data_IF_597184555787
#
_entry.id   IF_597184555787
#
_cell.length_a   1.000
_cell.length_b   1.000
_cell.length_c   1.000
_cell.angle_alpha   90.00
_cell.angle_beta   90.00
_cell.angle_gamma   90.00
#
_symmetry.space_group_name_H-M   'P 1'
#
loop_
_entity.id
_entity.type
_entity.pdbx_description
1 polymer ?
#
# COMPACT_ATOMS: atom_id res chain seq x y z
N UNK A 1 -6.16 26.10 34.26
CA UNK A 1 -5.45 25.02 34.64
C UNK A 1 -5.11 24.26 33.04
N UNK A 2 -4.31 23.51 32.93
CA UNK A 2 -3.86 22.91 32.06
C UNK A 2 -3.95 21.53 31.38
N UNK A 3 -5.17 21.31 30.71
CA UNK A 3 -5.62 19.58 30.73
C UNK A 3 -4.22 18.75 30.67
N UNK A 4 -3.65 17.99 31.32
CA UNK A 4 -2.38 17.29 31.04
C UNK A 4 -2.85 16.17 29.74
N UNK A 5 -1.43 16.43 28.83
CA UNK A 5 -1.80 14.65 28.10
C UNK A 5 -2.27 13.18 28.33
N UNK A 6 -3.28 12.66 27.57
CA UNK A 6 -3.34 11.49 28.21
C UNK A 6 -2.33 10.72 27.40
N UNK A 7 -1.26 10.47 28.20
CA UNK A 7 -0.27 9.03 27.71
C UNK A 7 -0.97 8.11 28.34
N UNK A 8 -1.52 7.37 26.79
CA UNK A 8 -2.56 6.00 26.93
C UNK A 8 -1.31 5.01 26.55
N UNK A 9 -0.11 5.26 26.89
CA UNK A 9 0.81 4.11 26.77
C UNK A 9 1.65 4.10 28.16
N UNK A 10 0.76 2.99 29.09
CA UNK A 10 1.43 2.68 30.24
C UNK A 10 2.57 2.39 29.54
N UNK A 11 4.51 2.75 30.77
CA UNK A 11 5.42 2.10 30.62
C UNK A 11 5.59 0.45 30.95
N UNK A 12 6.40 0.41 30.11
CA UNK A 12 6.74 -1.41 30.41
C UNK A 12 6.65 -1.93 31.70
N UNK A 13 7.59 -1.25 32.41
CA UNK A 13 7.24 -1.27 34.07
C UNK A 13 6.13 -0.96 35.05
N UNK A 14 5.24 0.05 34.06
CA UNK A 14 3.87 0.32 34.77
C UNK A 14 3.40 -1.13 35.34
N UNK A 15 3.26 -1.78 34.17
CA UNK A 15 2.38 -3.31 33.75
C UNK A 15 2.95 -4.25 35.15
N UNK A 16 3.97 -4.12 35.39
CA UNK A 16 4.04 -4.86 36.80
C UNK A 16 3.40 -4.60 37.93
N UNK A 17 3.25 -3.61 38.54
CA UNK A 17 2.51 -3.04 39.59
C UNK A 17 1.26 -3.02 40.02
N UNK A 18 -0.01 -3.85 38.72
CA UNK A 18 -1.36 -3.82 38.91
C UNK A 18 -1.67 -4.75 39.93
N UNK A 19 -1.25 -4.41 41.45
CA UNK A 19 -1.91 -5.27 42.68
C UNK A 19 -3.15 -5.13 42.52
N UNK A 20 -4.13 -6.66 42.44
CA UNK A 20 -5.61 -6.47 43.13
C UNK A 20 -5.72 -6.43 44.34
N UNK A 21 -6.87 -5.02 44.41
CA UNK A 21 -7.87 -5.18 45.76
C UNK A 21 -8.72 -5.27 44.99
N UNK A 22 -9.89 -6.42 45.25
CA UNK A 22 -11.23 -6.68 45.58
C UNK A 22 -11.79 -7.82 44.89
N UNK A 23 -11.99 -8.53 46.10
CA UNK A 23 -12.66 -10.02 46.12
C UNK A 23 -14.38 -9.62 46.19
N UNK A 24 -14.83 -9.83 44.60
CA UNK A 24 -16.72 -10.42 45.00
C UNK A 24 -16.20 -11.46 43.62
N UNK A 25 -17.39 -12.43 43.88
CA UNK A 25 -17.41 -13.65 43.49
C UNK A 25 -17.80 -13.81 42.31
N UNK A 26 -17.06 -14.81 41.37
CA UNK A 26 -18.00 -15.44 40.42
C UNK A 26 -16.83 -15.88 39.38
N UNK A 27 -16.70 -17.31 39.02
CA UNK A 27 -15.99 -18.27 38.13
C UNK A 27 -16.43 -17.50 36.61
N UNK A 28 -16.80 -16.52 35.90
CA UNK A 28 -16.87 -15.94 34.77
C UNK A 28 -16.11 -14.62 34.80
N UNK A 29 -15.93 -13.68 35.66
CA UNK A 29 -14.91 -12.35 36.14
C UNK A 29 -13.19 -13.21 36.11
N UNK A 30 -13.16 -13.87 36.94
CA UNK A 30 -11.55 -14.41 36.73
C UNK A 30 -11.02 -15.22 35.56
N UNK A 31 -12.05 -15.72 34.74
CA UNK A 31 -11.60 -16.35 33.30
C UNK A 31 -11.36 -15.05 32.62
N UNK A 32 -11.96 -13.88 32.64
CA UNK A 32 -11.69 -12.39 31.21
C UNK A 32 -10.63 -11.75 32.38
N UNK A 33 -10.36 -11.77 33.71
CA UNK A 33 -9.28 -11.33 34.40
C UNK A 33 -8.04 -11.90 33.96
N UNK A 34 -8.03 -12.90 33.84
CA UNK A 34 -6.76 -13.61 33.49
C UNK A 34 -6.30 -14.19 32.18
N UNK A 35 -7.10 -13.93 31.17
CA UNK A 35 -7.19 -13.84 29.81
C UNK A 35 -6.38 -12.23 29.31
N UNK A 36 -7.34 -11.46 30.05
CA UNK A 36 -6.52 -10.37 29.73
C UNK A 36 -5.16 -9.80 30.11
N UNK A 37 -4.56 -10.29 31.48
CA UNK A 37 -3.06 -10.36 31.75
C UNK A 37 -2.30 -11.41 31.10
N UNK A 38 -2.68 -12.29 30.43
CA UNK A 38 -2.05 -13.05 29.63
C UNK A 38 -1.56 -12.19 28.53
N UNK A 39 -2.54 -11.96 27.90
CA UNK A 39 -2.78 -10.77 26.94
C UNK A 39 -1.60 -9.77 26.97
N UNK A 40 -2.05 -9.23 27.93
CA UNK A 40 -0.65 -7.67 28.31
C UNK A 40 0.29 -8.37 28.38
N UNK A 41 0.98 -9.26 28.99
CA UNK A 41 1.97 -9.77 28.88
C UNK A 41 2.17 -10.70 28.42
N UNK A 42 2.01 -10.97 26.68
CA UNK A 42 2.28 -11.46 25.53
C UNK A 42 2.92 -10.36 25.02
N UNK A 43 1.97 -9.06 24.67
CA UNK A 43 2.50 -8.16 23.90
C UNK A 43 3.50 -7.24 24.95
N UNK A 44 3.54 -7.39 25.75
CA UNK A 44 4.54 -6.77 26.83
C UNK A 44 5.97 -7.43 26.27
N UNK A 45 5.79 -8.66 26.74
CA UNK A 45 7.27 -9.56 26.59
C UNK A 45 7.63 -9.93 24.47
N UNK A 46 6.94 -10.15 23.64
CA UNK A 46 6.56 -9.83 22.88
C UNK A 46 7.37 -8.14 21.87
N UNK A 47 6.94 -6.91 22.70
CA UNK A 47 7.51 -5.23 22.36
C UNK A 47 8.82 -5.31 22.64
N UNK A 48 9.49 -6.17 24.32
CA UNK A 48 10.48 -5.91 24.82
C UNK A 48 11.66 -7.49 23.37
N UNK A 49 10.83 -8.11 23.36
CA UNK A 49 11.80 -9.07 22.51
C UNK A 49 12.59 -8.55 21.52
N UNK A 50 11.63 -8.06 20.86
CA UNK A 50 11.14 -7.43 19.70
C UNK A 50 11.55 -6.04 19.01
N UNK A 51 12.28 -5.46 19.99
CA UNK A 51 12.38 -3.99 20.47
C UNK A 51 11.28 -2.58 19.67
N UNK A 52 10.19 -3.48 19.94
CA UNK A 52 8.69 -2.59 19.19
C UNK A 52 8.39 -1.43 20.29
N UNK A 53 7.95 -0.15 19.08
CA UNK A 53 7.98 0.98 19.72
C UNK A 53 6.29 1.16 20.37
N UNK A 54 6.71 1.85 21.11
CA UNK A 54 4.97 2.30 21.54
C UNK A 54 4.24 3.42 20.64
N UNK A 55 2.83 3.23 20.14
CA UNK A 55 2.54 3.97 18.94
C UNK A 55 1.49 5.46 19.55
N UNK A 56 1.77 6.37 19.05
CA UNK A 56 0.60 7.30 19.39
C UNK A 56 -0.93 7.08 19.11
N UNK A 57 -1.65 7.04 19.17
CA UNK A 57 -3.21 7.18 19.00
C UNK A 57 -3.58 7.98 19.13
N UNK A 58 -3.99 8.79 18.22
CA UNK A 58 -4.91 10.07 18.46
C UNK A 58 -6.26 10.12 17.57
N UNK A 59 -7.30 11.11 17.63
CA UNK A 59 -8.38 11.43 16.68
C UNK A 59 -7.81 12.14 15.34
N UNK A 60 -7.02 12.14 15.15
CA UNK A 60 -6.48 12.67 13.63
C UNK A 60 -6.70 11.71 12.29
N UNK A 61 -6.46 12.65 11.14
CA UNK A 61 -6.45 12.23 10.33
C UNK A 61 -5.30 11.75 9.44
N UNK A 62 -4.28 11.25 10.17
CA UNK A 62 -3.01 11.53 9.99
C UNK A 62 -2.75 9.71 10.56
N UNK A 63 -1.54 9.02 9.32
CA UNK A 63 -1.17 8.06 9.35
C UNK A 63 0.34 8.02 9.12
N UNK A 64 0.89 7.98 10.05
CA UNK A 64 2.97 8.65 9.80
C UNK A 64 3.30 7.52 10.55
N UNK A 65 4.06 6.88 9.93
CA UNK A 65 5.16 5.61 10.33
C UNK A 65 6.54 5.20 9.87
N UNK A 66 7.71 5.17 10.67
CA UNK A 66 9.06 6.12 10.70
C UNK A 66 9.58 4.60 10.73
N UNK A 67 10.52 3.92 9.88
CA UNK A 67 11.28 2.63 9.80
C UNK A 67 10.48 2.02 9.86
N UNK A 68 9.00 1.43 9.17
CA UNK A 68 7.85 0.25 9.80
C UNK A 68 8.63 -0.37 9.44
N UNK A 69 8.29 -1.97 9.70
CA UNK A 69 8.80 -3.17 9.83
C UNK A 69 7.93 -4.80 9.57
N UNK A 70 7.87 -5.26 8.60
CA UNK A 70 7.08 -6.67 8.84
C UNK A 70 7.02 -7.04 9.76
N UNK A 71 5.98 -7.97 10.79
CA UNK A 71 6.46 -8.39 12.15
C UNK A 71 6.73 -9.78 11.90
N UNK A 72 6.35 -10.05 11.06
CA UNK A 72 6.88 -11.52 10.64
C UNK A 72 7.94 -11.77 9.45
N UNK A 73 8.03 -10.95 8.72
CA UNK A 73 9.05 -11.39 7.66
C UNK A 73 10.24 -10.69 8.20
N UNK A 74 10.67 -9.89 9.52
CA UNK A 74 11.58 -8.97 10.04
C UNK A 74 12.12 -10.46 10.96
N UNK A 75 10.93 -11.31 11.19
CA UNK A 75 11.91 -12.85 11.61
C UNK A 75 12.19 -13.56 10.95
N UNK A 76 11.69 -13.76 9.79
CA UNK A 76 12.14 -15.01 9.08
C UNK A 76 13.58 -14.51 8.30
N UNK A 77 13.70 -13.17 8.11
CA UNK A 77 14.54 -12.94 6.92
C UNK A 77 16.26 -12.91 7.69
N UNK A 78 17.13 -13.25 7.46
CA UNK A 78 18.36 -13.09 8.12
C UNK A 78 18.30 -12.08 8.72
N UNK A 79 19.32 -12.08 9.41
CA UNK A 79 19.47 -10.30 10.10
C UNK A 79 20.19 -9.09 9.14
N UNK A 80 19.47 -8.38 9.43
CA UNK A 80 19.88 -7.31 8.52
C UNK A 80 19.21 -7.23 6.92
N UNK A 81 18.93 -8.05 6.22
CA UNK A 81 18.12 -8.31 5.47
C UNK A 81 16.74 -7.67 4.84
N UNK A 82 15.91 -6.98 6.16
CA UNK A 82 14.60 -6.13 6.11
C UNK A 82 14.84 -4.87 5.67
N UNK A 83 14.17 -4.74 4.70
CA UNK A 83 14.28 -3.24 4.32
C UNK A 83 12.90 -2.16 5.40
N UNK A 84 13.09 -1.77 6.03
CA UNK A 84 12.41 -0.76 6.59
C UNK A 84 11.94 0.77 5.98
N UNK A 85 10.96 0.97 5.89
CA UNK A 85 9.96 1.77 5.30
C UNK A 85 8.81 2.45 5.99
N UNK A 86 9.19 3.83 5.24
CA UNK A 86 8.22 4.92 5.91
C UNK A 86 6.74 4.63 5.15
N UNK A 87 5.84 5.83 6.05
CA UNK A 87 4.60 6.02 5.58
C UNK A 87 3.97 7.05 6.17
N UNK A 88 3.44 7.56 5.10
CA UNK A 88 2.52 9.41 5.18
C UNK A 88 1.69 9.15 4.66
N UNK A 89 0.37 9.14 5.20
CA UNK A 89 -0.77 9.45 4.43
C UNK A 89 -1.89 10.36 5.74
N UNK A 90 -2.38 11.47 4.86
CA UNK A 90 -3.24 12.14 5.67
C UNK A 90 -4.77 12.90 4.80
N UNK A 91 -5.52 11.99 5.36
CA UNK A 91 -7.24 12.21 5.12
C UNK A 91 -7.14 13.70 5.49
N UNK A 92 -8.50 14.48 4.31
CA UNK A 92 -8.62 16.01 4.51
C UNK A 92 -7.51 16.42 4.48
N UNK A 93 -6.34 16.66 4.24
CA UNK A 93 -5.04 17.47 3.77
C UNK A 93 -5.46 18.78 3.27
N UNK A 94 -5.58 19.59 4.45
CA UNK A 94 -6.51 21.33 3.72
C UNK A 94 -5.27 21.84 3.03
N UNK A 95 -3.50 21.58 3.41
CA UNK A 95 -2.59 22.08 2.83
C UNK A 95 -2.05 21.56 1.73
N UNK A 96 -2.55 19.83 1.01
CA UNK A 96 -2.60 19.33 -0.17
C UNK A 96 -1.26 19.05 -0.22
N UNK A 97 -0.54 18.99 0.87
CA UNK A 97 1.62 18.77 0.77
C UNK A 97 1.74 17.29 1.00
N UNK A 98 1.13 16.64 1.86
CA UNK A 98 0.92 15.34 1.94
C UNK A 98 0.01 14.11 1.03
N UNK A 99 0.38 13.06 1.02
CA UNK A 99 -0.56 12.21 0.48
C UNK A 99 -1.68 11.94 0.88
N UNK A 100 -2.82 11.94 0.21
CA UNK A 100 -4.24 11.00 1.02
C UNK A 100 -3.81 9.67 0.29
N UNK A 101 -3.55 9.48 -1.13
CA UNK A 101 -3.99 8.56 -1.75
C UNK A 101 -2.63 8.44 -2.10
N UNK A 102 -1.52 7.06 -2.01
CA UNK A 102 -0.67 6.65 -2.68
C UNK A 102 -0.43 5.62 -4.31
N UNK A 103 -0.09 6.28 -5.02
CA UNK A 103 0.07 5.72 -5.93
C UNK A 103 1.18 4.90 -5.98
N UNK A 104 0.94 3.48 -5.91
CA UNK A 104 2.56 2.70 -5.89
C UNK A 104 3.63 2.05 -6.62
N UNK A 105 4.11 1.85 -7.63
CA UNK A 105 4.50 1.76 -9.00
C UNK A 105 5.92 0.47 -8.54
N UNK A 106 6.05 -0.52 -9.06
CA UNK A 106 7.17 -0.72 -9.41
C UNK A 106 7.07 -2.33 -10.13
N UNK A 107 8.41 -3.58 -10.34
CA UNK A 107 8.09 -4.08 -10.68
C UNK A 107 7.40 -5.64 -9.53
N UNK A 108 7.27 -6.62 -10.11
CA UNK A 108 6.84 -8.18 -9.11
C UNK A 108 8.03 -7.82 -8.53
N UNK A 109 7.55 -8.50 -7.26
CA UNK A 109 8.80 -9.10 -6.26
C UNK A 109 9.54 -7.91 -5.76
N UNK A 110 8.84 -6.70 -6.09
CA UNK A 110 9.94 -5.74 -5.48
C UNK A 110 9.38 -5.06 -3.80
N UNK A 111 8.23 -6.01 -3.51
CA UNK A 111 8.07 -6.00 -2.11
C UNK A 111 6.68 -4.73 -1.69
N UNK A 112 5.56 -4.06 -3.09
CA UNK A 112 4.99 -3.76 -2.66
C UNK A 112 3.96 -4.59 -2.42
N UNK A 113 3.35 -5.69 -2.33
CA UNK A 113 2.45 -6.26 -1.39
C UNK A 113 2.56 -6.56 0.02
N UNK A 114 4.05 -6.81 0.08
CA UNK A 114 4.82 -6.45 0.99
C UNK A 114 4.43 -5.48 2.10
N UNK A 115 5.26 -4.09 1.61
CA UNK A 115 4.45 -2.60 2.55
C UNK A 115 3.39 -2.09 2.61
N UNK A 116 2.09 -3.06 1.79
CA UNK A 116 0.69 -2.97 2.17
C UNK A 116 0.57 -3.27 3.14
N UNK A 117 0.97 -4.94 3.45
CA UNK A 117 0.75 -5.34 4.72
C UNK A 117 1.15 -5.28 5.63
N UNK A 118 2.68 -5.24 5.32
CA UNK A 118 3.34 -4.55 7.11
C UNK A 118 2.40 -3.17 7.71
N UNK A 119 2.20 -2.22 6.83
CA UNK A 119 1.58 -0.73 7.55
C UNK A 119 0.00 -1.38 7.75
N UNK A 120 -0.86 -2.19 7.24
CA UNK A 120 -1.96 -2.74 7.94
C UNK A 120 -1.93 -3.13 9.09
N UNK A 121 -0.43 -4.23 9.10
CA UNK A 121 -0.64 -4.85 10.64
C UNK A 121 -0.11 -4.09 11.98
N UNK A 122 0.92 -2.93 11.37
CA UNK A 122 1.18 -1.96 12.20
C UNK A 122 -0.16 -1.00 12.87
N UNK A 123 -1.21 -0.73 11.88
CA UNK A 123 -2.23 -0.17 12.82
C UNK A 123 -3.14 -0.80 12.97
N UNK A 124 -3.24 -2.33 12.86
CA UNK A 124 -3.87 -3.12 13.72
C UNK A 124 -2.85 -3.75 14.86
N UNK A 125 -1.98 -3.57 14.88
CA UNK A 125 -1.43 -4.34 16.16
C UNK A 125 -1.66 -3.00 17.45
N UNK A 126 -1.29 -1.04 16.92
CA UNK A 126 -1.67 -0.23 17.70
C UNK A 126 -2.65 -0.32 18.31
N UNK A 127 -3.75 -0.49 17.25
CA UNK A 127 -5.34 -0.51 17.90
C UNK A 127 -5.82 -1.66 18.85
N UNK A 128 -5.07 -2.55 18.82
CA UNK A 128 -5.48 -3.40 19.97
C UNK A 128 -5.02 -3.07 20.86
N UNK A 129 -3.65 -2.23 21.11
CA UNK A 129 -3.21 -1.59 22.57
C UNK A 129 -1.71 -3.00 22.33
N UNK A 130 -1.24 -3.03 21.42
CA UNK A 130 0.39 -3.60 20.98
C UNK A 130 1.05 -2.76 20.84
N UNK A 131 2.36 -2.78 20.99
CA UNK A 131 3.42 -1.96 20.58
C UNK A 131 4.15 -2.38 19.22
N UNK A 132 4.30 -1.56 18.59
CA UNK A 132 4.40 -1.72 17.27
C UNK A 132 6.15 -2.07 16.12
N UNK A 133 6.15 -2.59 15.24
CA UNK A 133 7.84 -2.53 14.85
C UNK A 133 7.89 -1.84 13.61
N UNK A 134 8.49 -0.23 14.56
CA UNK A 134 8.56 0.65 13.97
C UNK A 134 9.43 1.71 15.09
N UNK A 135 10.35 2.64 14.26
CA UNK A 135 10.81 4.10 14.94
C UNK A 135 9.72 4.81 15.56
N UNK A 136 9.05 5.04 15.16
CA UNK A 136 7.78 5.97 15.39
C UNK A 136 6.66 5.77 14.70
N UNK A 137 5.84 5.79 15.24
CA UNK A 137 4.12 6.09 14.59
C UNK A 137 3.11 6.80 15.45
N UNK A 138 2.61 7.78 14.64
CA UNK A 138 1.41 8.29 15.15
C UNK A 138 0.09 8.29 14.53
N UNK A 139 -0.83 7.46 14.86
CA UNK A 139 -2.01 6.67 14.15
C UNK A 139 -3.27 7.12 14.38
N UNK A 140 -3.53 8.24 13.76
CA UNK A 140 -5.24 8.53 13.54
C UNK A 140 -6.08 7.16 13.44
N UNK A 141 -6.60 7.14 14.38
CA UNK A 141 -8.32 6.23 14.35
C UNK A 141 -8.52 5.82 13.13
N UNK A 142 -8.02 4.63 13.20
CA UNK A 142 -8.85 3.65 11.57
C UNK A 142 -10.19 2.75 12.38
N UNK A 143 -11.34 2.95 11.33
CA UNK A 143 -12.71 2.52 11.63
C UNK A 143 -12.79 1.01 11.15
N UNK A 144 -11.95 0.98 9.65
CA UNK A 144 -11.93 -0.17 8.69
C UNK A 144 -10.63 -0.53 8.08
N UNK A 145 -10.11 -1.33 7.77
CA UNK A 145 -9.27 -1.72 6.69
C UNK A 145 -9.94 -2.65 5.54
N UNK A 146 -9.88 -2.02 4.69
CA UNK A 146 -10.15 -2.88 3.74
C UNK A 146 -8.86 -3.37 2.86
N UNK A 147 -8.69 -4.43 2.05
CA UNK A 147 -7.90 -5.15 1.30
C UNK A 147 -8.06 -5.76 0.25
N UNK A 148 -7.20 -5.86 -0.65
CA UNK A 148 -7.76 -6.16 -1.95
C UNK A 148 -6.42 -6.60 -2.71
N UNK A 149 -6.12 -7.47 -1.90
CA UNK A 149 -4.37 -7.87 -2.01
C UNK A 149 -3.98 -9.53 -2.76
N UNK A 150 -3.92 -10.26 -3.81
CA UNK A 150 -3.90 -11.21 -4.79
C UNK A 150 -5.45 -11.55 -4.93
N UNK A 151 -5.38 -12.55 -5.95
CA UNK A 151 -6.53 -13.34 -6.56
C UNK A 151 -6.30 -14.59 -5.89
N UNK A 152 -7.21 -14.38 -5.32
CA UNK A 152 -7.70 -16.46 -4.45
C UNK A 152 -8.64 -17.23 -5.57
N UNK A 153 -8.46 -17.59 -6.70
CA UNK A 153 -8.55 -18.44 -7.22
C UNK A 153 -10.18 -19.25 -6.71
N UNK A 154 -11.02 -18.81 -6.26
CA UNK A 154 -12.06 -19.98 -5.85
C UNK A 154 -12.83 -20.13 -6.60
N UNK A 155 -12.57 -21.15 -7.09
CA UNK A 155 -12.81 -22.29 -7.95
C UNK A 155 -14.33 -22.49 -7.55
N UNK A 156 -14.65 -22.60 -6.48
CA UNK A 156 -16.11 -23.62 -5.85
C UNK A 156 -17.48 -22.72 -6.46
N UNK A 157 -16.89 -21.67 -6.66
CA UNK A 157 -18.49 -20.36 -6.75
C UNK A 157 -18.35 -19.89 -8.17
N UNK A 158 -17.69 -21.14 -9.18
CA UNK A 158 -17.86 -20.78 -10.82
C UNK A 158 -17.97 -19.49 -11.03
N UNK A 159 -17.52 -18.33 -9.87
CA UNK A 159 -17.35 -16.58 -10.96
C UNK A 159 -15.63 -16.64 -11.25
N UNK A 160 -15.90 -15.73 -12.45
CA UNK A 160 -14.24 -15.50 -13.27
C UNK A 160 -13.54 -14.62 -11.38
N UNK A 161 -11.98 -14.97 -12.17
CA UNK A 161 -11.65 -13.76 -11.13
C UNK A 161 -11.63 -12.54 -11.08
N UNK A 162 -11.88 -11.54 -12.30
CA UNK A 162 -12.16 -10.69 -12.43
C UNK A 162 -13.36 -10.08 -11.90
N UNK A 163 -14.52 -10.95 -11.75
CA UNK A 163 -16.23 -10.64 -11.20
C UNK A 163 -15.76 -10.66 -9.56
N UNK A 164 -14.71 -11.30 -9.00
CA UNK A 164 -14.82 -11.60 -7.71
C UNK A 164 -13.72 -10.19 -7.50
N UNK A 165 -13.00 -10.15 -7.91
CA UNK A 165 -12.21 -8.29 -8.07
C UNK A 165 -12.97 -7.48 -7.69
N UNK A 166 -14.21 -7.72 -8.95
CA UNK A 166 -15.46 -6.57 -9.20
C UNK A 166 -16.44 -6.23 -7.80
N UNK A 167 -16.60 -7.70 -7.20
CA UNK A 167 -17.77 -7.53 -6.18
C UNK A 167 -16.77 -6.92 -4.65
N UNK A 168 -15.67 -7.58 -4.60
CA UNK A 168 -14.75 -6.71 -3.69
C UNK A 168 -14.67 -5.49 -3.42
N UNK A 169 -13.95 -5.09 -4.63
CA UNK A 169 -14.04 -3.56 -5.15
C UNK A 169 -15.45 -2.93 -4.93
N UNK A 170 -16.71 -3.05 -5.11
CA UNK A 170 -17.91 -2.86 -4.78
C UNK A 170 -18.01 -2.97 -3.59
N UNK A 171 -17.36 -3.77 -2.99
CA UNK A 171 -18.28 -3.68 -1.09
C UNK A 171 -16.59 -2.63 -0.88
N UNK A 172 -16.24 -2.77 -1.16
CA UNK A 172 -15.17 -1.51 -0.23
C UNK A 172 -15.88 -0.24 -0.92
N UNK A 173 -16.14 -0.03 -2.00
CA UNK A 173 -16.55 1.68 -2.60
C UNK A 173 -17.80 1.88 -1.27
N UNK A 174 -18.29 0.64 -1.34
CA UNK A 174 -19.90 1.05 -0.43
C UNK A 174 -19.60 1.15 0.87
N UNK A 175 -18.80 0.56 1.53
CA UNK A 175 -18.30 0.51 2.93
C UNK A 175 -17.66 1.24 3.66
N UNK A 176 -16.37 2.05 2.66
CA UNK A 176 -15.16 2.68 3.10
C UNK A 176 -15.97 3.81 3.63
N UNK A 177 -15.40 4.78 4.55
CA UNK A 177 -15.01 5.85 5.24
C UNK A 177 -13.69 6.92 4.64
N UNK A 178 -13.98 7.99 5.44
CA UNK A 178 -12.69 8.68 5.48
C UNK A 178 -11.72 8.37 6.22
N UNK A 179 -12.47 8.19 7.42
CA UNK A 179 -11.29 7.10 8.15
C UNK A 179 -10.85 5.74 8.01
N UNK A 180 -11.25 5.32 6.98
CA UNK A 180 -10.61 3.99 6.45
C UNK A 180 -9.42 4.10 5.96
N UNK A 181 -8.55 3.16 5.96
CA UNK A 181 -7.14 2.59 5.56
C UNK A 181 -7.98 1.61 4.04
N UNK A 182 -7.82 2.09 2.78
CA UNK A 182 -7.82 1.39 1.81
C UNK A 182 -6.32 0.76 1.12
N UNK A 183 -5.88 -0.80 0.99
CA UNK A 183 -5.24 -1.04 0.33
C UNK A 183 -5.77 -2.00 -1.09
N UNK A 184 -5.21 -1.53 -2.47
CA UNK A 184 -5.76 -1.90 -3.29
C UNK A 184 -4.56 -2.65 -3.99
N UNK A 185 -4.34 -3.87 -4.46
CA UNK A 185 -3.56 -4.68 -5.09
C UNK A 185 -3.97 -4.94 -7.08
N UNK A 186 -3.22 -4.13 -7.80
CA UNK A 186 -3.57 -4.53 -9.46
C UNK A 186 -4.85 -4.72 -9.72
N UNK A 187 -5.61 -3.60 -8.93
CA UNK A 187 -7.03 -3.65 -9.84
C UNK A 187 -6.97 -3.65 -11.36
N UNK A 188 -7.93 -4.33 -11.64
CA UNK A 188 -8.28 -4.67 -13.55
C UNK A 188 -7.15 -5.45 -14.19
N UNK A 189 -6.65 -6.28 -13.92
CA UNK A 189 -5.87 -7.54 -14.55
C UNK A 189 -6.77 -8.35 -14.66
N UNK A 190 -8.15 -8.26 -14.64
CA UNK A 190 -8.53 -9.47 -15.26
C UNK A 190 -9.49 -9.45 -16.41
N UNK A 191 -9.05 -8.06 -16.66
CA UNK A 191 -10.13 -8.00 -18.20
C UNK A 191 -9.05 -7.50 -18.90
N UNK A 192 -9.53 -6.68 -20.65
CA UNK A 192 -8.46 -6.34 -21.36
C UNK A 192 -8.04 -4.91 -20.76
N UNK A 193 -6.75 -4.10 -21.03
CA UNK A 193 -6.23 -3.38 -20.48
C UNK A 193 -6.11 -2.41 -21.07
N UNK A 194 -6.81 -1.92 -21.50
CA UNK A 194 -8.19 -0.45 -22.15
C UNK A 194 -9.10 -0.79 -20.73
N UNK A 195 -9.52 -1.58 -20.69
CA UNK A 195 -10.75 -1.19 -19.82
C UNK A 195 -10.64 -1.57 -17.99
N UNK A 196 -9.23 -2.23 -17.87
CA UNK A 196 -8.56 -2.01 -16.76
C UNK A 196 -7.75 -1.01 -16.58
N UNK A 197 -7.41 -0.30 -17.33
CA UNK A 197 -6.89 1.20 -17.00
C UNK A 197 -8.24 2.05 -16.48
N UNK A 198 -9.35 1.90 -17.17
CA UNK A 198 -10.25 2.67 -17.22
C UNK A 198 -10.76 2.64 -16.32
N UNK A 199 -11.37 0.87 -15.46
CA UNK A 199 -11.63 0.74 -13.81
C UNK A 199 -10.43 1.14 -12.65
N UNK A 200 -9.43 1.34 -13.27
CA UNK A 200 -8.68 1.75 -11.92
C UNK A 200 -8.12 3.30 -11.77
N UNK A 201 -8.77 3.24 -12.83
CA UNK A 201 -8.61 5.35 -13.17
C UNK A 201 -9.68 5.31 -11.84
N UNK A 202 -10.77 4.80 -12.41
CA UNK A 202 -11.96 5.50 -11.78
C UNK A 202 -12.94 5.47 -10.69
N UNK A 203 -11.99 3.84 -9.99
CA UNK A 203 -11.49 3.58 -8.65
C UNK A 203 -10.99 4.29 -7.73
N UNK A 204 -9.76 5.00 -8.63
CA UNK A 204 -9.10 5.56 -7.78
C UNK A 204 -9.03 7.08 -7.28
N UNK A 205 -9.72 7.88 -8.78
CA UNK A 205 -10.61 9.12 -8.41
C UNK A 205 -11.67 8.95 -7.40
N UNK A 206 -12.52 7.85 -7.45
CA UNK A 206 -14.20 8.11 -6.63
C UNK A 206 -13.25 7.64 -5.61
N UNK A 207 -12.77 7.34 -4.95
CA UNK A 207 -11.81 7.10 -3.57
C UNK A 207 -11.52 8.19 -3.22
N UNK A 208 -10.35 9.14 -3.88
CA UNK A 208 -9.72 10.17 -3.66
C UNK A 208 -10.36 11.10 -3.21
N UNK A 209 -11.74 11.59 -4.22
CA UNK A 209 -12.43 12.81 -4.24
C UNK A 209 -13.92 12.52 -3.71
N UNK A 210 -14.64 11.17 -3.13
CA UNK A 210 -15.48 11.08 -2.76
C UNK A 210 -15.21 10.92 -1.64
N UNK A 211 -14.90 9.42 -1.37
CA UNK A 211 -14.87 8.47 0.32
C UNK A 211 -13.54 9.37 0.86
N UNK A 212 -13.00 9.60 0.42
CA UNK A 212 -11.03 10.37 0.80
C UNK A 212 -10.76 9.74 2.05
N UNK A 213 -10.62 8.25 1.60
CA UNK A 213 -10.29 7.39 2.82
C UNK A 213 -8.56 7.53 2.70
N UNK A 214 -7.90 6.75 3.27
CA UNK A 214 -6.09 6.99 3.22
C UNK A 214 -5.94 5.81 2.57
N UNK A 215 -5.16 5.93 1.29
CA UNK A 215 -5.53 4.52 0.58
C UNK A 215 -3.59 4.09 -0.50
N UNK A 216 -3.21 3.05 -0.11
CA UNK A 216 -2.40 2.75 -0.94
C UNK A 216 -3.00 2.23 -2.19
N UNK A 217 -2.46 2.18 -3.29
CA UNK A 217 -2.78 1.58 -4.82
C UNK A 217 -2.09 1.14 -5.12
N UNK A 218 -1.27 0.25 -5.12
CA UNK A 218 -0.47 -0.69 -6.27
C UNK A 218 -0.65 -1.22 -7.41
N UNK A 219 0.17 -0.67 -8.61
CA UNK A 219 -0.11 -0.71 -9.65
C UNK A 219 0.90 -0.99 -10.72
N UNK A 220 0.79 -1.40 -11.98
CA UNK A 220 1.44 -1.76 -13.18
C UNK A 220 1.03 -0.69 -14.02
N UNK A 221 -0.27 -0.07 -13.45
CA UNK A 221 -0.54 0.69 -14.95
C UNK A 221 -0.04 2.07 -14.90
N UNK A 222 0.90 2.51 -15.26
CA UNK A 222 1.77 3.44 -15.54
C UNK A 222 1.18 4.58 -16.09
N UNK A 223 -0.13 4.89 -16.74
CA UNK A 223 -1.13 5.76 -16.69
C UNK A 223 -1.26 6.23 -15.90
N UNK A 224 -1.99 5.73 -13.91
CA UNK A 224 -2.18 6.10 -13.20
C UNK A 224 -1.85 7.11 -12.54
N UNK A 225 0.09 7.56 -13.27
CA UNK A 225 0.59 8.38 -12.09
C UNK A 225 0.54 9.89 -12.96
N UNK A 226 -0.27 10.31 -13.69
CA UNK A 226 -0.68 11.17 -14.43
C UNK A 226 -1.53 11.81 -13.58
N UNK A 227 -2.02 10.95 -12.72
CA UNK A 227 -3.13 11.48 -11.56
C UNK A 227 -2.87 12.03 -10.17
N UNK A 228 -1.73 12.45 -10.50
CA UNK A 228 -0.87 12.89 -9.32
C UNK A 228 -0.95 14.63 -9.65
N UNK A 229 -1.02 14.75 -10.89
CA UNK A 229 -1.17 16.15 -11.53
C UNK A 229 -2.32 16.67 -11.79
N UNK A 230 -3.50 16.19 -11.55
CA UNK A 230 -5.04 16.28 -11.94
C UNK A 230 -5.32 16.33 -10.40
N UNK A 231 -4.51 15.54 -9.44
CA UNK A 231 -5.49 15.32 -8.07
C UNK A 231 -4.25 15.52 -6.88
N UNK A 232 -4.52 16.90 -6.82
CA UNK A 232 -3.32 16.73 -5.38
C UNK A 232 -2.99 16.30 -4.14
N UNK A 233 -3.70 15.56 -3.95
CA UNK A 233 -3.99 14.59 -2.99
C UNK A 233 -3.47 13.19 -3.24
N UNK A 234 -3.25 12.92 -4.29
CA UNK A 234 -3.10 11.65 -5.14
C UNK A 234 -1.21 12.11 -5.32
N UNK A 235 -0.30 11.20 -4.89
CA UNK A 235 1.11 11.26 -4.89
C UNK A 235 1.42 10.18 -5.03
N UNK A 236 2.89 9.70 -5.91
CA UNK A 236 3.16 8.63 -6.93
C UNK A 236 4.65 8.28 -5.95
N UNK A 237 4.52 7.35 -6.35
CA UNK A 237 5.70 6.25 -5.34
C UNK A 237 6.26 5.13 -5.76
N UNK A 238 7.33 4.91 -5.92
CA UNK A 238 8.06 3.83 -6.42
C UNK A 238 8.94 2.88 -5.57
N UNK A 239 9.06 1.44 -5.78
CA UNK A 239 9.79 0.92 -4.71
C UNK A 239 11.16 0.94 -5.50
N UNK A 240 12.12 1.35 -4.97
CA UNK A 240 13.55 1.41 -5.25
C UNK A 240 14.67 0.21 -5.81
N UNK A 241 15.40 0.63 -7.04
CA UNK A 241 15.48 -0.83 -7.53
C UNK A 241 17.06 -0.28 -8.33
N UNK A 242 18.22 -0.77 -8.67
CA UNK A 242 19.23 -0.72 -8.50
C UNK A 242 19.86 -1.69 -9.82
N UNK A 243 19.97 -1.13 -10.89
CA UNK A 243 20.40 -1.73 -12.02
C UNK A 243 21.92 -1.57 -11.89
N UNK A 244 22.79 -3.02 -11.69
CA UNK A 244 24.39 -3.40 -12.10
C UNK A 244 24.50 -4.03 -13.38
N UNK A 245 25.62 -4.15 -14.21
CA UNK A 245 25.82 -4.90 -15.08
C UNK A 245 24.67 -5.90 -15.75
N UNK A 246 23.43 -5.24 -16.12
CA UNK A 246 22.33 -5.80 -16.55
C UNK A 246 21.52 -6.43 -15.54
N UNK A 247 21.89 -6.94 -14.69
CA UNK A 247 21.21 -7.30 -13.15
C UNK A 247 20.18 -6.00 -12.12
N UNK A 248 19.34 -7.07 -11.98
CA UNK A 248 18.20 -6.33 -11.04
C UNK A 248 18.85 -6.55 -9.52
N UNK A 249 18.89 -5.05 -8.78
CA UNK A 249 19.07 -5.82 -7.30
C UNK A 249 17.47 -4.63 -6.71
N UNK A 250 16.61 -5.74 -6.02
CA UNK A 250 15.46 -4.90 -5.62
C UNK A 250 15.83 -4.11 -4.01
N UNK A 251 16.08 -2.74 -4.09
CA UNK A 251 16.93 -2.38 -2.78
C UNK A 251 15.23 -2.16 -1.63
N UNK A 252 14.11 -2.84 -2.47
CA UNK A 252 13.13 -2.65 -1.40
C UNK A 252 12.52 -1.41 -0.48
N UNK A 253 13.01 0.05 -0.94
CA UNK A 253 12.97 0.93 0.14
C UNK A 253 11.94 2.10 -1.27
N UNK A 254 10.83 1.98 -0.76
CA UNK A 254 9.86 3.25 -1.13
C UNK A 254 10.26 4.75 -1.10
N UNK A 255 9.88 5.21 -2.06
CA UNK A 255 10.16 6.49 -1.99
C UNK A 255 9.33 7.44 -3.13
N UNK A 256 8.96 8.65 -2.93
CA UNK A 256 8.42 9.30 -3.93
C UNK A 256 9.04 9.53 -5.52
N UNK A 257 8.38 9.24 -6.33
CA UNK A 257 7.97 9.54 -7.32
C UNK A 257 7.17 8.21 -8.55
N UNK A 258 7.41 8.31 -9.76
CA UNK A 258 6.68 7.33 -10.38
C UNK A 258 7.99 6.36 -10.90
N UNK A 259 7.53 5.12 -11.32
CA UNK A 259 8.53 4.25 -11.90
C UNK A 259 8.55 4.68 -13.47
N UNK A 260 9.84 4.47 -14.30
CA UNK A 260 9.55 5.31 -15.53
C UNK A 260 10.18 4.13 -16.66
N UNK A 261 10.31 2.90 -15.97
CA UNK A 261 11.01 1.65 -16.62
C UNK A 261 9.90 0.35 -16.12
N UNK A 262 9.11 -0.08 -16.72
CA UNK A 262 8.84 -1.54 -16.31
C UNK A 262 10.18 -2.95 -16.42
N UNK A 263 10.36 -3.75 -15.81
CA UNK A 263 11.50 -4.95 -15.58
C UNK A 263 10.78 -6.05 -15.86
N UNK A 264 9.76 -6.31 -16.35
CA UNK A 264 9.04 -7.42 -16.70
C UNK A 264 10.08 -8.58 -17.59
N UNK A 265 10.92 -8.36 -18.16
CA UNK A 265 11.64 -9.08 -19.02
C UNK A 265 13.12 -9.29 -18.59
N UNK A 266 13.34 -8.94 -17.67
CA UNK A 266 14.54 -8.58 -16.41
C UNK A 266 14.17 -9.81 -15.83
N UNK A 267 12.87 -9.95 -15.22
CA UNK A 267 12.56 -10.86 -13.96
C UNK A 267 12.43 -12.32 -14.66
N UNK A 268 11.64 -11.87 -16.09
CA UNK A 268 11.88 -13.40 -16.79
C UNK A 268 13.24 -13.49 -16.67
N UNK A 269 14.07 -13.04 -17.58
CA UNK A 269 15.71 -13.98 -17.30
C UNK A 269 15.68 -14.06 -16.01
N UNK A 270 15.81 -13.42 -14.92
CA UNK A 270 15.90 -14.29 -13.30
C UNK A 270 15.55 -15.51 -13.16
N UNK A 271 13.96 -15.37 -13.56
CA UNK A 271 12.97 -16.98 -13.51
C UNK A 271 13.56 -17.87 -14.36
N UNK A 272 14.69 -17.77 -15.30
CA UNK A 272 14.77 -18.83 -16.15
C UNK A 272 14.93 -18.95 -17.39
N UNK A 273 14.34 -17.86 -17.91
CA UNK A 273 13.40 -18.16 -19.23
C UNK A 273 14.78 -18.56 -20.54
N UNK A 274 14.91 -19.20 -21.49
CA UNK A 274 15.74 -19.31 -22.11
C UNK A 274 15.88 -18.56 -23.02
N UNK A 275 17.55 -17.88 -23.35
CA UNK A 275 18.11 -17.07 -23.55
C UNK A 275 17.18 -16.05 -24.76
N UNK A 276 17.12 -17.01 -26.15
CA UNK A 276 16.67 -16.40 -27.01
C UNK A 276 15.07 -16.11 -26.90
N UNK A 277 14.28 -16.34 -26.10
CA UNK A 277 13.11 -16.13 -25.93
C UNK A 277 13.47 -14.58 -24.93
N UNK A 278 14.18 -14.05 -24.52
CA UNK A 278 14.63 -13.16 -23.75
C UNK A 278 14.67 -12.31 -25.17
N UNK A 279 15.64 -12.72 -25.69
CA UNK A 279 16.25 -11.60 -26.77
C UNK A 279 14.82 -11.32 -27.95
N UNK A 280 14.15 -12.30 -27.87
CA UNK A 280 13.30 -11.93 -29.17
C UNK A 280 11.84 -11.06 -28.23
N UNK A 281 11.86 -11.09 -26.95
CA UNK A 281 10.98 -10.25 -26.09
C UNK A 281 11.62 -8.85 -26.41
N UNK A 282 12.77 -8.50 -26.09
CA UNK A 282 13.44 -7.28 -25.38
C UNK A 282 13.61 -6.77 -27.09
N UNK A 283 13.52 -7.43 -28.37
CA UNK A 283 13.10 -7.12 -30.11
C UNK A 283 12.01 -6.55 -29.99
N UNK A 284 10.74 -7.19 -29.63
CA UNK A 284 9.51 -7.42 -29.85
C UNK A 284 9.30 -5.84 -29.14
N UNK A 285 9.82 -5.55 -27.77
CA UNK A 285 9.20 -4.42 -26.86
C UNK A 285 10.02 -3.35 -28.01
N UNK A 286 11.12 -3.41 -28.45
CA UNK A 286 11.93 -2.42 -28.93
C UNK A 286 10.89 -1.81 -30.10
N UNK A 287 10.57 -2.97 -30.84
CA UNK A 287 9.51 -2.57 -32.09
C UNK A 287 8.31 -1.86 -31.72
N UNK A 288 7.71 -2.39 -30.32
CA UNK A 288 6.02 -1.64 -30.19
C UNK A 288 6.61 -0.54 -29.90
N UNK A 289 7.41 0.12 -29.32
CA UNK A 289 8.03 1.18 -28.66
C UNK A 289 8.50 2.23 -30.17
N UNK A 290 8.77 1.91 -31.30
CA UNK A 290 9.17 2.37 -32.45
C UNK A 290 8.07 2.72 -32.93
N UNK A 291 7.20 1.97 -32.98
CA UNK A 291 6.24 1.87 -33.71
C UNK A 291 5.09 2.82 -33.35
N UNK A 292 4.92 3.00 -32.21
CA UNK A 292 4.41 3.71 -31.13
C UNK A 292 4.60 5.23 -31.41
N UNK A 293 5.96 4.85 -31.37
CA UNK A 293 6.55 6.37 -31.24
C UNK A 293 6.22 7.03 -33.01
N UNK A 294 6.51 6.59 -33.74
CA UNK A 294 5.74 7.15 -35.07
C UNK A 294 4.06 7.44 -35.04
N UNK A 295 3.27 6.95 -34.60
CA UNK A 295 2.26 7.00 -34.73
C UNK A 295 1.78 8.17 -33.87
N UNK A 296 2.69 8.91 -32.52
CA UNK A 296 2.38 9.87 -32.18
C UNK A 296 2.96 11.27 -32.91
N UNK A 297 4.10 11.13 -33.86
CA UNK A 297 4.73 11.96 -34.57
C UNK A 297 4.08 12.02 -36.16
N UNK A 298 3.21 11.09 -36.38
CA UNK A 298 2.00 11.28 -37.59
C UNK A 298 1.06 12.23 -36.99
N UNK A 299 0.56 11.70 -35.33
CA UNK A 299 -0.80 12.57 -35.12
C UNK A 299 -0.13 14.14 -34.59
N UNK A 300 1.31 14.41 -33.92
CA UNK A 300 1.55 15.62 -34.10
C UNK A 300 1.16 16.75 -35.08
N UNK A 301 1.40 16.13 -36.00
CA UNK A 301 0.87 17.49 -37.51
C UNK A 301 -0.26 17.97 -37.33
N UNK A 302 -1.21 16.94 -36.84
CA UNK A 302 -2.88 17.60 -36.52
C UNK A 302 -3.39 17.69 -35.71
N UNK A 303 -2.81 17.99 -34.57
CA UNK A 303 -3.44 18.73 -33.24
C UNK A 303 -2.27 19.61 -32.89
N UNK A 304 -2.11 20.91 -32.08
CA UNK A 304 -1.58 21.55 -31.35
C UNK A 304 -1.69 21.13 -29.82
N UNK A 305 -1.73 20.32 -28.83
CA UNK A 305 -1.82 19.85 -27.81
C UNK A 305 -0.61 19.84 -26.89
N UNK A 306 -1.15 19.93 -25.16
CA UNK A 306 -0.17 19.90 -24.12
C UNK A 306 0.60 19.00 -24.57
N UNK A 307 1.85 18.56 -24.11
CA UNK A 307 2.91 17.51 -23.76
C UNK A 307 2.87 16.87 -23.04
N UNK A 308 1.60 15.70 -23.07
CA UNK A 308 1.90 14.63 -22.38
C UNK A 308 2.33 13.24 -22.49
N UNK A 309 3.38 13.07 -21.98
CA UNK A 309 4.23 12.06 -22.11
C UNK A 309 4.06 10.67 -22.28
N UNK A 310 2.82 10.31 -22.54
CA UNK A 310 2.40 8.82 -22.18
C UNK A 310 1.33 8.73 -23.31
N UNK A 311 1.19 8.06 -24.33
CA UNK A 311 1.17 7.66 -25.29
C UNK A 311 -0.76 7.27 -25.43
N UNK A 312 -1.04 6.03 -24.41
CA UNK A 312 -2.45 6.11 -24.15
C UNK A 312 -2.98 6.76 -23.16
N UNK A 313 -2.98 7.86 -22.87
CA UNK A 313 -3.44 8.99 -22.37
C UNK A 313 -4.27 9.88 -23.38
N UNK A 314 -3.75 10.25 -24.78
CA UNK A 314 -4.07 11.25 -25.71
C UNK A 314 -5.12 10.55 -26.26
N UNK A 315 -5.29 9.34 -26.07
CA UNK A 315 -6.82 8.57 -26.90
C UNK A 315 -8.15 8.87 -25.80
N UNK A 316 -7.80 8.94 -24.33
CA UNK A 316 -8.83 9.09 -23.64
C UNK A 316 -9.72 10.28 -23.39
N UNK A 317 -8.83 11.50 -23.69
CA UNK A 317 -8.99 12.97 -23.48
C UNK A 317 -9.10 13.23 -25.20
N UNK A 318 -9.04 12.31 -26.15
CA UNK A 318 -9.49 13.09 -27.69
C UNK A 318 -10.68 12.49 -28.08
N UNK A 319 -11.40 12.00 -27.10
CA UNK A 319 -13.24 11.33 -27.42
C UNK A 319 -14.18 12.39 -27.73
N UNK A 320 -13.78 13.86 -26.90
CA UNK A 320 -14.92 14.38 -26.69
C UNK A 320 -14.49 15.66 -27.23
N UNK A 321 -14.78 16.07 -29.06
CA UNK A 321 -14.85 16.74 -29.92
C UNK A 321 -15.56 16.18 -31.61
#
# INVERSE_FOLDING_TARGET
MPFGEPNLCPDAESISHFKSSTSIGIYGIACTASVWKYTLVSFATCAIENKYTCPQIDDSNELYIQNGKHPVLEKILPMGQYVANDLKLVADNKTQTDAQFMILTGPNMAGKSTYMRQNALIVILAQIGSFVPCEYAKIGIVDKIFTRVGAVDDLSLGQSTFMVEMNETAFILNSATEKSLILLDEIGRGTSTYDGVAIAWSVAEYIATKIKARTIFATHYHELNVMSSIFPQIKNYRVTISEDNDEIIFLRKVIEGSASKSYGIQVAKMAGLPQSVIKTAQDMMTKMRLDYSKDLSANKRKAKVPNVETPQLSLIFNSDK
#
